data_IF_920102438091
#
_entry.id   IF_920102438091
#
_cell.length_a   1.000
_cell.length_b   1.000
_cell.length_c   1.000
_cell.angle_alpha   90.00
_cell.angle_beta   90.00
_cell.angle_gamma   90.00
#
_symmetry.space_group_name_H-M   'P 1'
#
loop_
_entity.id
_entity.type
_entity.pdbx_description
1 polymer ?
#
# COMPACT_ATOMS: atom_id res chain seq x y z
N UNK A 1 25.74 4.89 13.45
CA UNK A 1 24.61 4.35 14.36
C UNK A 1 23.86 5.88 13.64
N UNK A 2 22.36 5.07 12.84
CA UNK A 2 21.61 5.42 12.57
C UNK A 2 20.43 6.03 13.60
N UNK A 3 20.74 7.69 13.47
CA UNK A 3 20.02 8.10 14.67
C UNK A 3 18.02 7.70 14.50
N UNK A 4 17.30 7.19 15.77
CA UNK A 4 15.99 7.12 15.76
C UNK A 4 15.13 7.84 15.70
N UNK A 5 14.68 8.10 14.53
CA UNK A 5 13.57 9.13 13.88
C UNK A 5 12.31 9.03 15.44
N UNK A 6 12.46 9.87 16.28
CA UNK A 6 10.79 9.58 16.92
C UNK A 6 9.84 10.26 16.01
N UNK A 7 8.64 9.54 15.67
CA UNK A 7 7.89 9.84 14.97
C UNK A 7 5.95 9.88 15.78
N UNK A 8 5.63 10.79 16.24
CA UNK A 8 4.32 11.05 16.89
C UNK A 8 3.28 9.97 16.32
N UNK A 9 2.83 9.20 16.34
CA UNK A 9 1.46 8.42 15.73
C UNK A 9 1.38 8.26 14.34
N UNK A 10 2.79 7.79 13.56
CA UNK A 10 2.21 7.09 12.34
C UNK A 10 2.49 5.79 12.21
N UNK A 11 1.54 5.03 11.79
CA UNK A 11 1.05 3.94 11.23
C UNK A 11 1.67 3.10 10.83
N UNK A 12 2.64 2.23 10.86
CA UNK A 12 3.93 1.40 10.15
C UNK A 12 3.28 1.19 9.00
N UNK A 13 3.91 0.57 8.01
CA UNK A 13 3.36 -0.11 6.85
C UNK A 13 3.32 -1.69 7.20
N UNK A 14 2.93 -2.37 7.14
CA UNK A 14 2.59 -4.08 7.01
C UNK A 14 3.49 -4.56 6.35
N UNK A 15 4.09 -5.45 6.35
CA UNK A 15 4.74 -6.51 5.47
C UNK A 15 4.44 -5.95 4.06
N UNK A 16 2.62 -6.69 3.72
CA UNK A 16 2.02 -6.46 2.53
C UNK A 16 1.88 -5.10 1.96
N UNK A 17 1.86 -3.81 2.80
CA UNK A 17 1.59 -2.37 2.11
C UNK A 17 3.40 -2.36 2.10
N UNK A 18 4.32 -2.63 2.48
CA UNK A 18 5.83 -2.85 1.77
C UNK A 18 6.06 -3.06 0.30
N UNK A 19 5.96 -4.52 0.00
CA UNK A 19 5.37 -4.88 -0.95
C UNK A 19 4.59 -4.05 -1.85
N UNK A 20 3.37 -4.23 -1.56
CA UNK A 20 2.82 -3.27 -2.62
C UNK A 20 3.60 -2.02 -3.29
N UNK A 21 4.04 -1.08 -2.04
CA UNK A 21 5.08 0.04 -2.31
C UNK A 21 5.91 -0.46 -3.15
N UNK A 22 6.71 -1.47 -2.86
CA UNK A 22 7.67 -1.80 -3.86
C UNK A 22 7.34 -2.24 -4.92
N UNK A 23 6.19 -2.26 -5.93
CA UNK A 23 5.81 -3.36 -6.84
C UNK A 23 5.35 -2.14 -7.51
N UNK A 24 4.63 -0.99 -6.68
CA UNK A 24 4.15 0.20 -7.70
C UNK A 24 5.22 1.06 -8.29
N UNK A 25 6.65 1.07 -7.06
CA UNK A 25 7.75 1.25 -7.56
C UNK A 25 8.37 1.22 -9.37
N UNK A 26 8.22 -0.36 -9.32
CA UNK A 26 8.56 -1.14 -10.07
C UNK A 26 8.13 -0.86 -11.51
N UNK A 27 6.45 -0.56 -11.43
CA UNK A 27 6.03 -0.51 -12.51
C UNK A 27 5.44 0.90 -12.64
N UNK A 28 6.68 1.49 -12.16
CA UNK A 28 6.24 3.64 -12.10
C UNK A 28 4.78 4.05 -11.81
N UNK A 29 3.84 3.19 -11.19
CA UNK A 29 2.67 3.55 -11.08
C UNK A 29 2.82 4.46 -9.71
N UNK A 30 1.60 5.54 -9.42
CA UNK A 30 1.65 6.40 -8.40
C UNK A 30 0.33 5.12 -7.58
N UNK A 31 0.58 5.25 -6.13
CA UNK A 31 -0.48 4.97 -5.33
C UNK A 31 -1.97 5.28 -5.93
N UNK A 32 -2.14 7.07 -6.55
CA UNK A 32 -3.52 7.39 -7.15
C UNK A 32 -3.67 6.85 -8.62
N UNK A 33 -2.72 6.73 -9.45
CA UNK A 33 -3.01 6.02 -11.17
C UNK A 33 -3.40 4.52 -10.21
N UNK A 34 -2.85 4.09 -9.64
CA UNK A 34 -3.33 2.45 -9.55
C UNK A 34 -4.86 2.36 -9.07
N UNK A 35 -5.06 3.15 -7.81
CA UNK A 35 -6.37 3.28 -7.67
C UNK A 35 -7.33 3.77 -8.56
N UNK A 36 -6.83 4.40 -9.27
CA UNK A 36 -7.78 5.20 -10.64
C UNK A 36 -7.65 3.92 -11.75
N UNK A 37 -7.07 3.17 -11.89
CA UNK A 37 -7.01 2.33 -12.98
C UNK A 37 -7.51 1.47 -12.49
N UNK A 38 -7.84 0.76 -11.18
CA UNK A 38 -8.23 -0.40 -10.66
C UNK A 38 -9.49 -0.20 -10.03
N UNK A 39 -10.28 0.84 -9.88
CA UNK A 39 -11.22 1.48 -9.25
C UNK A 39 -11.14 0.90 -7.88
N UNK A 40 -10.00 1.39 -7.25
CA UNK A 40 -9.89 0.87 -5.34
C UNK A 40 -9.93 2.24 -5.10
N UNK A 41 -10.82 2.67 -3.96
CA UNK A 41 -10.92 3.61 -3.18
C UNK A 41 -9.50 4.23 -2.21
N UNK A 42 -8.48 5.43 -3.06
CA UNK A 42 -7.47 5.83 -2.08
C UNK A 42 -7.12 5.59 -0.66
N UNK A 43 -8.33 5.85 0.03
CA UNK A 43 -8.79 5.60 1.81
C UNK A 43 -8.33 3.81 1.74
N UNK A 44 -8.81 3.14 1.01
CA UNK A 44 -9.41 2.02 1.15
C UNK A 44 -7.72 1.22 0.69
N UNK A 45 -6.81 1.64 0.18
CA UNK A 45 -5.66 0.85 0.17
C UNK A 45 -4.73 1.65 0.86
N UNK A 46 -4.60 2.85 1.43
CA UNK A 46 -4.02 3.09 2.24
C UNK A 46 -4.19 2.32 3.89
N UNK A 47 -5.59 2.22 4.41
CA UNK A 47 -5.84 1.52 5.00
C UNK A 47 -5.27 0.20 4.98
N UNK A 48 -5.44 -0.78 4.06
CA UNK A 48 -4.95 -2.33 3.58
C UNK A 48 -2.99 -2.15 3.92
N UNK A 49 -2.69 -1.28 3.11
CA UNK A 49 -1.31 -0.89 3.25
C UNK A 49 -0.83 -0.54 4.83
N UNK A 50 -1.41 -0.16 5.99
CA UNK A 50 -1.32 0.36 6.85
C UNK A 50 -1.70 -0.87 7.98
N UNK A 51 -2.11 -1.64 7.60
CA UNK A 51 -3.30 -3.03 8.14
C UNK A 51 -4.39 -2.24 8.80
N UNK A 52 -5.19 -1.15 8.79
CA UNK A 52 -6.12 -0.81 9.18
C UNK A 52 -7.92 -1.66 8.84
N UNK A 53 -7.66 -2.31 7.66
CA UNK A 53 -8.21 -3.08 7.37
C UNK A 53 -7.85 -4.43 6.98
N UNK A 54 -8.16 -5.44 6.49
CA UNK A 54 -7.62 -6.72 6.17
C UNK A 54 -7.97 -7.21 4.65
N UNK A 55 -8.36 -5.92 3.78
CA UNK A 55 -8.46 -5.66 2.44
C UNK A 55 -8.54 -6.89 1.52
N UNK A 56 -9.63 -7.97 1.99
CA UNK A 56 -9.44 -9.38 1.65
C UNK A 56 -10.30 -9.70 -0.22
N UNK A 57 -10.99 -8.27 -0.20
CA UNK A 57 -11.94 -8.01 -1.45
C UNK A 57 -11.21 -7.11 -2.39
N UNK A 58 -10.15 -6.72 -2.32
CA UNK A 58 -8.54 -6.04 -3.43
C UNK A 58 -7.56 -6.93 -3.41
N UNK A 59 -7.68 -7.66 -2.36
CA UNK A 59 -6.37 -8.34 -2.41
C UNK A 59 -5.82 -9.17 -3.69
N UNK A 60 -6.89 -9.79 -4.24
CA UNK A 60 -6.72 -10.57 -5.45
C UNK A 60 -6.77 -9.67 -6.66
N UNK A 61 -7.17 -8.41 -6.75
CA UNK A 61 -7.10 -7.37 -7.82
C UNK A 61 -5.39 -6.87 -7.78
N UNK A 62 -4.85 -6.78 -6.37
CA UNK A 62 -3.75 -6.07 -6.48
C UNK A 62 -2.70 -7.12 -6.68
N UNK A 63 -2.53 -8.56 -6.29
CA UNK A 63 -2.10 -9.36 -6.24
C UNK A 63 -1.70 -9.71 -8.16
N UNK A 64 -2.80 -9.58 -9.16
CA UNK A 64 -3.32 -10.06 -10.75
C UNK A 64 -2.54 -8.74 -11.07
N UNK A 65 -2.87 -7.66 -10.03
CA UNK A 65 -2.58 -6.40 -11.09
C UNK A 65 -0.65 -6.13 -10.66
N UNK A 66 0.05 -6.50 -9.56
CA UNK A 66 1.34 -6.27 -9.28
C UNK A 66 1.94 -7.72 -9.19
N UNK A 67 1.29 -8.83 -9.94
CA UNK A 67 2.32 -9.69 -10.24
C UNK A 67 3.82 -9.78 -11.53
#
# INVERSE_FOLDING_TARGET
>A
MIAEVKILGKRKLTPYGIEIKKRLLEKNLTQKEFCEKFGIGQTRLSEMLYGAAPGYKYRKIIEKALK
#
